data_IF_852595422385
#
_entry.id   IF_852595422385
#
_cell.length_a   1.000
_cell.length_b   1.000
_cell.length_c   1.000
_cell.angle_alpha   90.00
_cell.angle_beta   90.00
_cell.angle_gamma   90.00
#
_symmetry.space_group_name_H-M   'P 1'
#
loop_
_entity.id
_entity.type
_entity.pdbx_description
1 polymer ?
#
# COMPACT_ATOMS: atom_id res chain seq x y z
N UNK A 1 68.12 -53.71 39.17
CA UNK A 1 69.11 -53.16 39.81
C UNK A 1 69.72 -52.56 39.43
N UNK A 2 70.20 -50.69 39.27
CA UNK A 2 70.21 -49.88 38.32
C UNK A 2 71.95 -50.35 38.37
N UNK A 3 73.07 -50.25 37.47
CA UNK A 3 74.01 -49.76 37.14
C UNK A 3 74.99 -48.79 38.42
N UNK A 4 75.44 -49.08 38.82
CA UNK A 4 76.40 -48.04 40.12
C UNK A 4 76.79 -46.64 39.25
N UNK A 5 75.89 -45.35 39.34
CA UNK A 5 76.46 -44.03 38.37
C UNK A 5 78.26 -43.64 38.96
N UNK A 6 78.52 -44.17 37.68
CA UNK A 6 80.19 -43.52 37.77
C UNK A 6 80.73 -42.21 37.59
N UNK A 7 79.88 -41.58 37.18
CA UNK A 7 80.32 -40.04 36.55
C UNK A 7 79.07 -39.59 37.11
N UNK A 8 79.15 -38.94 38.27
CA UNK A 8 77.67 -37.98 38.98
C UNK A 8 77.75 -37.18 37.39
N UNK A 9 78.57 -36.33 37.39
CA UNK A 9 78.46 -34.90 36.99
C UNK A 9 77.89 -35.21 34.92
N UNK A 10 78.34 -36.12 34.40
CA UNK A 10 77.71 -36.74 33.44
C UNK A 10 76.32 -36.98 33.05
N UNK A 11 76.00 -37.79 34.80
CA UNK A 11 74.56 -37.97 34.71
C UNK A 11 73.45 -36.97 34.65
N UNK A 12 74.16 -36.21 35.60
CA UNK A 12 73.41 -34.55 36.16
C UNK A 12 73.56 -33.95 34.60
N UNK A 13 74.25 -33.44 33.75
CA UNK A 13 74.34 -32.74 31.95
C UNK A 13 73.41 -34.10 31.54
N UNK A 14 73.12 -35.07 31.56
CA UNK A 14 72.39 -35.52 30.37
C UNK A 14 70.37 -35.83 30.86
N UNK A 15 70.64 -35.54 32.25
CA UNK A 15 69.45 -35.96 32.59
C UNK A 15 68.77 -34.07 32.52
N UNK A 16 69.97 -32.79 33.08
CA UNK A 16 69.20 -31.81 32.38
C UNK A 16 69.06 -31.51 31.21
N UNK A 17 69.49 -32.06 30.08
CA UNK A 17 69.61 -31.94 28.81
C UNK A 17 68.01 -32.73 28.38
N UNK A 18 67.83 -33.65 28.90
CA UNK A 18 66.65 -34.56 28.44
C UNK A 18 65.35 -33.75 28.79
N UNK A 19 65.44 -33.07 30.23
CA UNK A 19 64.17 -32.27 30.80
C UNK A 19 64.20 -30.79 29.60
N UNK A 20 65.27 -30.26 29.52
CA UNK A 20 65.39 -29.37 27.92
C UNK A 20 64.36 -29.64 27.08
N UNK A 21 64.79 -31.19 26.57
CA UNK A 21 64.43 -31.54 25.18
C UNK A 21 62.82 -31.92 25.43
N UNK A 22 62.40 -32.06 26.75
CA UNK A 22 61.02 -32.20 27.20
C UNK A 22 60.01 -31.08 26.98
N UNK A 23 61.05 -30.21 27.86
CA UNK A 23 60.57 -28.87 27.64
C UNK A 23 60.25 -28.23 26.16
N UNK A 24 61.20 -28.33 25.51
CA UNK A 24 61.27 -27.60 23.82
C UNK A 24 60.17 -28.41 23.07
N UNK A 25 59.76 -30.14 23.39
CA UNK A 25 58.78 -30.76 23.09
C UNK A 25 57.61 -30.52 23.38
N UNK A 26 56.91 -29.99 24.88
CA UNK A 26 55.71 -29.47 25.34
C UNK A 26 56.17 -27.93 24.85
N UNK A 27 56.38 -27.49 24.55
CA UNK A 27 56.29 -26.18 23.75
C UNK A 27 56.00 -25.90 22.41
N UNK A 28 56.44 -27.09 21.64
CA UNK A 28 56.35 -27.49 20.02
C UNK A 28 54.47 -27.62 20.38
N UNK A 29 54.29 -28.79 21.23
CA UNK A 29 52.84 -29.04 21.22
C UNK A 29 51.87 -28.11 21.82
N UNK A 30 52.15 -27.59 22.71
CA UNK A 30 51.39 -26.14 22.70
C UNK A 30 51.37 -24.95 21.39
N UNK A 31 52.65 -24.54 20.83
CA UNK A 31 52.39 -24.28 19.46
C UNK A 31 51.43 -24.62 18.86
N UNK A 32 51.80 -26.45 18.57
CA UNK A 32 50.86 -26.67 17.19
C UNK A 32 49.70 -27.01 17.70
N UNK A 33 49.09 -27.12 18.58
CA UNK A 33 47.51 -27.22 19.12
C UNK A 33 47.17 -26.07 18.83
N UNK A 34 47.44 -24.88 19.49
CA UNK A 34 47.35 -23.24 18.80
C UNK A 34 47.38 -22.87 17.09
N UNK A 35 47.73 -23.58 16.57
CA UNK A 35 47.91 -23.67 14.86
C UNK A 35 46.76 -24.36 14.39
N UNK A 36 46.88 -26.01 15.17
CA UNK A 36 45.52 -26.51 14.89
C UNK A 36 44.05 -25.40 15.06
N UNK A 37 43.86 -25.25 16.15
CA UNK A 37 42.48 -24.62 16.66
C UNK A 37 41.97 -23.32 15.63
N UNK A 38 43.33 -22.21 15.16
CA UNK A 38 43.26 -21.74 14.16
C UNK A 38 43.04 -22.00 12.74
N UNK A 39 43.82 -22.94 12.72
CA UNK A 39 43.46 -23.11 10.67
C UNK A 39 42.16 -23.98 10.89
N UNK A 40 41.43 -24.99 12.32
CA UNK A 40 39.92 -25.57 12.38
C UNK A 40 39.10 -23.96 12.10
N UNK A 41 39.62 -22.60 12.67
CA UNK A 41 38.46 -21.77 12.82
C UNK A 41 38.75 -20.99 11.26
N UNK A 42 39.41 -21.11 10.76
CA UNK A 42 40.06 -20.80 9.61
C UNK A 42 39.10 -21.46 8.52
N UNK A 43 38.90 -22.95 8.08
CA UNK A 43 38.86 -23.51 7.83
C UNK A 43 36.99 -23.84 7.89
N UNK A 44 36.83 -23.21 8.86
CA UNK A 44 35.20 -23.40 9.34
C UNK A 44 34.26 -21.82 9.39
N UNK A 45 35.67 -20.93 9.13
CA UNK A 45 35.06 -19.79 8.64
C UNK A 45 34.80 -19.35 7.12
N UNK A 46 35.80 -20.38 6.58
CA UNK A 46 35.60 -20.43 5.12
C UNK A 46 34.13 -21.38 4.42
N UNK A 47 34.35 -22.32 5.18
CA UNK A 47 32.51 -23.07 4.65
C UNK A 47 31.93 -22.47 4.82
N UNK A 48 31.83 -21.62 6.01
CA UNK A 48 30.37 -20.47 6.12
C UNK A 48 30.73 -19.44 5.15
N UNK A 49 31.47 -19.08 4.85
CA UNK A 49 31.61 -17.98 3.75
C UNK A 49 30.99 -18.44 2.38
N UNK A 50 31.54 -19.26 2.26
CA UNK A 50 31.13 -20.15 0.69
C UNK A 50 29.16 -20.37 0.61
N UNK A 51 28.55 -20.57 1.79
CA UNK A 51 27.49 -21.27 1.88
C UNK A 51 26.62 -19.81 2.12
N UNK A 52 27.22 -18.86 3.00
CA UNK A 52 26.38 -17.29 3.10
C UNK A 52 26.27 -16.99 1.60
N UNK A 53 27.89 -16.79 0.61
CA UNK A 53 27.62 -16.57 -1.03
C UNK A 53 26.31 -17.37 -1.80
N UNK A 54 26.44 -18.39 -1.76
CA UNK A 54 25.37 -19.35 -2.48
C UNK A 54 23.98 -18.88 -2.04
N UNK A 55 23.77 -18.79 -0.59
CA UNK A 55 22.87 -18.04 -0.11
C UNK A 55 22.64 -16.72 -0.36
N UNK A 56 23.09 -15.98 -0.45
CA UNK A 56 22.60 -14.48 -0.77
C UNK A 56 22.97 -14.52 -2.53
N UNK A 57 23.83 -15.16 -3.28
CA UNK A 57 23.82 -15.47 -4.73
C UNK A 57 22.52 -15.72 -5.42
N UNK A 58 22.17 -17.07 -4.95
CA UNK A 58 20.25 -17.22 -4.88
C UNK A 58 19.80 -16.58 -4.68
N UNK A 59 19.63 -15.75 -3.86
CA UNK A 59 18.61 -15.23 -3.39
C UNK A 59 18.58 -14.01 -4.22
N UNK A 60 19.42 -13.02 -4.56
CA UNK A 60 19.92 -11.98 -5.51
C UNK A 60 19.16 -12.47 -6.59
N UNK A 61 19.79 -13.92 -7.62
CA UNK A 61 18.91 -13.92 -8.62
C UNK A 61 17.77 -14.09 -8.42
N UNK A 62 16.76 -14.83 -7.80
CA UNK A 62 15.56 -15.10 -7.56
C UNK A 62 14.62 -13.86 -7.88
N UNK A 63 15.03 -12.87 -7.09
CA UNK A 63 14.94 -11.75 -6.80
C UNK A 63 14.80 -10.60 -8.22
N UNK A 64 15.60 -10.61 -8.78
CA UNK A 64 15.84 -10.63 -10.20
C UNK A 64 14.87 -10.81 -10.79
N UNK A 65 15.03 -11.81 -11.10
CA UNK A 65 14.10 -13.13 -12.25
C UNK A 65 12.55 -12.10 -11.04
N UNK A 66 11.99 -12.13 -9.86
CA UNK A 66 10.90 -11.96 -9.81
C UNK A 66 10.86 -9.99 -10.04
N UNK A 67 11.22 -9.36 -9.88
CA UNK A 67 11.19 -8.05 -10.22
C UNK A 67 10.84 -7.68 -11.39
N UNK A 68 11.85 -8.19 -12.47
CA UNK A 68 11.82 -8.28 -13.66
C UNK A 68 10.53 -8.31 -14.14
N UNK A 69 9.38 -9.92 -14.16
CA UNK A 69 8.25 -10.17 -14.13
C UNK A 69 7.03 -8.94 -13.36
N UNK A 70 7.17 -8.70 -12.28
CA UNK A 70 6.70 -7.93 -11.63
C UNK A 70 6.69 -6.37 -11.85
N UNK A 71 7.70 -6.42 -12.79
CA UNK A 71 7.39 -5.18 -13.71
C UNK A 71 7.19 -4.79 -15.06
N UNK A 72 7.24 -5.71 -15.96
CA UNK A 72 6.42 -5.99 -16.61
C UNK A 72 4.98 -5.95 -16.52
N UNK A 73 4.21 -6.87 -15.42
CA UNK A 73 3.06 -7.34 -15.26
C UNK A 73 2.25 -5.72 -14.70
N UNK A 74 3.30 -4.96 -13.86
CA UNK A 74 3.30 -3.46 -13.41
C UNK A 74 2.74 -2.63 -14.79
N UNK A 75 3.39 -2.85 -15.92
CA UNK A 75 3.19 -1.87 -17.12
C UNK A 75 1.87 -2.12 -17.72
N UNK A 76 1.74 -3.83 -17.77
CA UNK A 76 0.25 -4.45 -18.81
C UNK A 76 -0.83 -4.23 -17.92
N UNK A 77 -0.39 -3.91 -16.01
CA UNK A 77 -1.84 -3.84 -15.60
C UNK A 77 -2.40 -2.13 -14.84
N UNK A 78 -1.22 -1.58 -15.37
CA UNK A 78 -1.97 -0.06 -15.44
C UNK A 78 -1.93 0.06 -17.08
N UNK A 79 -1.80 -0.39 -18.12
CA UNK A 79 -2.38 -0.80 -19.25
C UNK A 79 -3.59 -1.05 -19.03
N UNK A 80 -4.39 -2.06 -19.09
CA UNK A 80 -5.64 -2.98 -18.16
C UNK A 80 -6.42 -2.04 -17.55
N UNK A 81 -6.08 -0.82 -16.25
CA UNK A 81 -6.60 -0.12 -15.65
C UNK A 81 -7.01 1.21 -16.65
N UNK A 82 -6.02 1.93 -17.54
CA UNK A 82 -6.51 2.59 -18.27
C UNK A 82 -7.35 2.46 -19.25
N UNK A 83 -7.28 1.24 -19.88
CA UNK A 83 -8.35 0.75 -20.67
C UNK A 83 -9.52 0.66 -20.39
N UNK A 84 -9.84 -0.21 -19.03
CA UNK A 84 -10.77 -0.21 -18.44
C UNK A 84 -11.41 1.04 -17.89
N UNK A 85 -10.60 2.39 -17.61
CA UNK A 85 -11.41 3.54 -17.27
C UNK A 85 -11.30 4.47 -18.85
N UNK A 86 -11.15 4.13 -19.68
CA UNK A 86 -11.33 4.39 -21.26
C UNK A 86 -13.23 3.84 -21.38
N UNK A 87 -13.04 2.40 -21.28
CA UNK A 87 -14.32 2.02 -21.57
C UNK A 87 -15.09 2.37 -20.37
N UNK A 88 -15.22 2.82 -19.36
CA UNK A 88 -16.50 3.11 -18.41
C UNK A 88 -16.67 4.47 -19.00
N UNK A 89 -15.56 5.41 -19.23
CA UNK A 89 -15.57 7.02 -20.00
C UNK A 89 -16.63 6.95 -20.91
N UNK A 90 -16.35 6.31 -21.69
CA UNK A 90 -17.05 5.88 -23.66
C UNK A 90 -18.50 5.33 -23.17
N UNK A 91 -18.36 4.37 -22.39
CA UNK A 91 -19.93 4.01 -21.83
C UNK A 91 -20.93 5.24 -21.33
N UNK A 92 -20.41 6.00 -20.53
CA UNK A 92 -20.50 6.97 -19.37
C UNK A 92 -21.42 8.18 -20.46
N UNK A 93 -20.17 8.16 -21.49
CA UNK A 93 -20.82 9.11 -22.41
C UNK A 93 -22.04 8.83 -23.30
N UNK A 94 -21.46 7.46 -23.76
CA UNK A 94 -23.00 6.66 -24.72
C UNK A 94 -23.98 6.90 -23.76
N UNK A 95 -24.40 6.88 -22.05
CA UNK A 95 -25.55 6.80 -22.14
C UNK A 95 -26.03 8.76 -22.01
N UNK A 96 -24.99 9.57 -21.53
CA UNK A 96 -25.75 10.69 -21.05
C UNK A 96 -26.10 11.02 -22.91
N UNK A 97 -25.69 10.58 -24.01
CA UNK A 97 -25.77 11.26 -25.36
C UNK A 97 -27.75 10.17 -25.39
N UNK A 98 -27.64 8.77 -25.35
CA UNK A 98 -29.08 8.42 -25.37
C UNK A 98 -30.04 9.19 -24.44
N UNK A 99 -30.03 9.85 -22.94
CA UNK A 99 -30.59 10.15 -22.19
C UNK A 99 -30.63 11.62 -23.21
N UNK A 100 -30.06 12.41 -23.53
CA UNK A 100 -29.95 13.89 -24.15
C UNK A 100 -30.94 13.20 -25.51
N UNK A 101 -30.62 12.45 -26.76
CA UNK A 101 -32.10 12.47 -27.56
C UNK A 101 -33.31 11.37 -27.46
N UNK A 102 -33.23 10.55 -26.06
CA UNK A 102 -34.48 10.42 -25.95
C UNK A 102 -35.38 11.78 -25.21
N UNK A 103 -34.79 12.17 -24.23
CA UNK A 103 -35.49 13.89 -23.87
C UNK A 103 -35.61 14.42 -24.46
N UNK A 104 -34.91 14.74 -25.72
CA UNK A 104 -35.01 15.98 -26.43
C UNK A 104 -36.31 16.76 -26.81
N UNK A 105 -37.34 15.36 -27.49
CA UNK A 105 -38.69 16.30 -27.44
C UNK A 105 -39.48 17.12 -26.02
N UNK A 106 -38.95 15.90 -25.21
CA UNK A 106 -39.58 17.21 -24.06
C UNK A 106 -38.49 18.34 -23.34
N UNK A 107 -37.75 18.33 -23.71
CA UNK A 107 -36.60 19.57 -23.44
C UNK A 107 -37.13 20.63 -24.69
N UNK A 108 -37.43 20.64 -25.97
CA UNK A 108 -38.35 21.28 -26.62
C UNK A 108 -39.77 22.00 -25.93
N UNK A 109 -40.68 21.16 -25.86
CA UNK A 109 -41.72 21.14 -25.57
C UNK A 109 -41.87 22.13 -23.68
N UNK A 110 -40.61 21.90 -23.42
CA UNK A 110 -40.94 23.12 -21.52
C UNK A 110 -40.11 23.83 -22.11
N UNK A 111 -39.35 24.21 -23.77
CA UNK A 111 -38.81 25.59 -23.72
C UNK A 111 -40.21 26.21 -24.30
N UNK A 112 -41.23 25.61 -25.14
CA UNK A 112 -42.07 26.36 -25.72
C UNK A 112 -43.42 26.88 -24.71
N UNK A 113 -43.17 25.41 -23.58
CA UNK A 113 -44.40 25.99 -22.55
C UNK A 113 -43.46 27.50 -21.98
N UNK A 114 -42.30 27.08 -21.84
CA UNK A 114 -42.22 28.53 -21.07
C UNK A 114 -42.08 29.46 -21.74
N UNK A 115 -41.65 29.54 -23.00
CA UNK A 115 -41.82 30.78 -24.27
C UNK A 115 -43.92 31.19 -24.54
N UNK A 116 -44.48 30.20 -23.88
CA UNK A 116 -46.07 30.72 -23.93
C UNK A 116 -46.22 30.99 -22.99
N UNK A 117 -46.38 30.91 -21.69
CA UNK A 117 -45.58 31.25 -20.41
C UNK A 117 -45.80 32.75 -20.11
N UNK A 118 -43.82 33.14 -20.81
CA UNK A 118 -44.15 34.48 -21.28
C UNK A 118 -44.68 35.42 -21.80
N UNK A 119 -45.58 34.84 -22.90
CA UNK A 119 -46.29 35.45 -23.84
C UNK A 119 -48.23 36.03 -23.44
N UNK A 120 -48.33 34.93 -22.49
CA UNK A 120 -49.39 35.17 -22.04
C UNK A 120 -49.40 36.19 -20.95
N UNK A 121 -48.00 36.28 -19.99
CA UNK A 121 -47.89 36.74 -18.99
C UNK A 121 -47.72 38.18 -19.67
N UNK A 122 -47.16 38.41 -21.20
CA UNK A 122 -46.60 39.78 -21.49
C UNK A 122 -48.26 40.94 -22.18
N UNK A 123 -49.12 39.76 -22.33
CA UNK A 123 -50.20 39.85 -23.30
C UNK A 123 -51.53 40.68 -21.92
N UNK A 124 -51.26 39.96 -21.30
CA UNK A 124 -52.44 40.38 -20.18
C UNK A 124 -51.89 41.31 -19.32
N UNK A 125 -50.31 42.08 -19.53
CA UNK A 125 -49.66 42.69 -18.15
C UNK A 125 -49.64 42.56 -16.78
N UNK A 126 -49.33 41.05 -16.78
CA UNK A 126 -48.87 40.62 -15.20
C UNK A 126 -47.46 40.52 -14.93
N UNK A 127 -47.49 41.07 -13.94
CA UNK A 127 -45.72 41.29 -13.49
C UNK A 127 -45.15 40.20 -14.12
N UNK A 128 -43.78 40.73 -14.14
CA UNK A 128 -42.66 39.92 -14.82
C UNK A 128 -42.54 39.05 -13.14
N UNK A 129 -42.40 38.94 -11.93
CA UNK A 129 -42.24 38.56 -10.77
C UNK A 129 -43.17 37.45 -10.53
N UNK A 130 -44.59 37.56 -10.99
CA UNK A 130 -45.86 36.18 -10.66
C UNK A 130 -45.06 35.44 -11.59
N UNK A 131 -44.41 35.34 -12.25
CA UNK A 131 -43.80 34.37 -12.88
C UNK A 131 -42.86 33.13 -12.44
N UNK A 132 -42.40 33.54 -11.08
CA UNK A 132 -41.20 33.11 -10.44
C UNK A 132 -41.84 31.76 -9.73
N UNK A 133 -40.72 30.75 -9.24
CA UNK A 133 -41.24 29.83 -8.43
C UNK A 133 -42.06 30.20 -7.13
N UNK A 134 -40.75 31.28 -6.87
CA UNK A 134 -41.29 31.83 -5.72
C UNK A 134 -42.46 32.83 -5.19
N UNK A 135 -43.23 33.60 -5.62
CA UNK A 135 -44.35 33.76 -6.08
C UNK A 135 -45.81 32.49 -6.04
N UNK A 136 -45.61 31.68 -6.88
CA UNK A 136 -46.31 30.67 -6.85
C UNK A 136 -46.30 29.68 -5.77
N UNK A 137 -45.04 29.70 -4.90
CA UNK A 137 -45.06 28.92 -3.77
C UNK A 137 -45.80 29.68 -2.61
N UNK A 138 -45.74 31.17 -2.43
CA UNK A 138 -46.25 32.08 -1.67
C UNK A 138 -47.81 31.93 -2.00
N UNK A 139 -48.39 32.35 -3.01
CA UNK A 139 -50.07 32.55 -3.52
C UNK A 139 -50.69 31.14 -3.94
N UNK A 140 -50.20 30.15 -3.67
CA UNK A 140 -50.64 29.07 -4.73
C UNK A 140 -49.76 27.52 -4.35
N UNK A 141 -49.85 27.83 -2.88
CA UNK A 141 -48.98 26.32 -2.79
C UNK A 141 -49.55 25.16 -2.60
N UNK A 142 -48.84 24.10 -4.19
CA UNK A 142 -49.74 23.32 -4.05
C UNK A 142 -48.62 21.32 -4.20
N UNK A 143 -47.72 22.48 -4.28
CA UNK A 143 -46.17 20.94 -3.62
C UNK A 143 -45.66 21.44 -2.31
N UNK A 144 -45.14 19.51 -1.69
CA UNK A 144 -44.53 19.73 -0.42
C UNK A 144 -43.39 20.76 -0.44
N UNK A 145 -42.80 21.27 -1.58
CA UNK A 145 -41.68 22.10 -1.77
C UNK A 145 -42.11 23.50 -1.20
N UNK A 146 -43.53 23.77 -2.06
CA UNK A 146 -43.82 24.70 -2.39
C UNK A 146 -44.50 25.43 -0.64
N UNK A 147 -44.72 24.44 0.34
CA UNK A 147 -44.89 24.47 1.50
C UNK A 147 -43.83 25.23 2.38
N UNK A 148 -42.92 23.99 1.93
CA UNK A 148 -41.87 23.72 2.70
C UNK A 148 -40.90 25.52 2.77
N UNK A 149 -41.17 26.04 1.15
CA UNK A 149 -40.89 27.36 0.61
C UNK A 149 -41.10 28.42 1.53
N UNK A 150 -42.53 28.37 1.81
CA UNK A 150 -44.20 29.27 2.70
C UNK A 150 -43.30 29.69 3.93
N UNK A 151 -43.38 28.07 4.60
CA UNK A 151 -42.66 27.66 5.98
C UNK A 151 -41.32 28.40 6.67
N UNK A 152 -40.58 28.09 5.74
CA UNK A 152 -38.54 28.72 5.79
C UNK A 152 -39.37 30.70 5.85
N UNK A 153 -39.96 31.05 4.56
CA UNK A 153 -40.41 32.71 4.78
C UNK A 153 -40.98 32.94 5.89
N UNK A 154 -42.07 32.31 6.43
CA UNK A 154 -43.00 32.77 7.56
C UNK A 154 -41.44 32.89 8.62
N UNK A 155 -40.59 31.73 8.77
CA UNK A 155 -39.42 31.49 9.45
C UNK A 155 -38.56 32.67 9.73
N UNK A 156 -37.99 33.05 8.52
CA UNK A 156 -37.03 34.50 8.39
C UNK A 156 -37.81 35.40 8.18
N UNK A 157 -39.23 36.04 8.10
CA UNK A 157 -39.48 36.94 8.46
C UNK A 157 -40.52 37.56 9.51
N UNK A 158 -40.61 36.42 10.47
CA UNK A 158 -41.31 36.08 11.67
C UNK A 158 -40.50 35.87 12.91
N UNK A 159 -38.89 35.21 12.70
CA UNK A 159 -38.29 34.83 13.82
C UNK A 159 -36.79 35.73 13.16
N UNK A 160 -36.32 34.92 12.01
CA UNK A 160 -35.07 35.61 11.98
C UNK A 160 -34.41 36.86 11.76
N UNK A 161 -35.73 37.55 11.12
CA UNK A 161 -35.54 39.15 11.10
C UNK A 161 -35.39 40.21 12.52
N UNK A 162 -37.26 39.29 13.03
CA UNK A 162 -37.31 40.15 14.50
C UNK A 162 -35.92 39.84 15.40
N UNK A 163 -36.04 38.80 15.95
CA UNK A 163 -35.22 38.11 16.45
C UNK A 163 -33.29 38.67 16.28
N UNK A 164 -32.94 38.93 15.13
CA UNK A 164 -31.96 39.96 14.24
C UNK A 164 -31.80 41.28 14.84
N UNK A 165 -33.20 41.89 14.87
CA UNK A 165 -33.54 43.47 15.00
C UNK A 165 -32.98 43.70 16.51
N UNK A 166 -33.65 42.72 17.43
CA UNK A 166 -33.64 43.03 18.96
C UNK A 166 -32.54 42.21 19.21
N UNK A 167 -31.48 41.67 18.51
CA UNK A 167 -29.70 41.43 19.23
C UNK A 167 -28.94 42.52 18.86
N UNK A 168 -29.64 43.73 17.92
CA UNK A 168 -28.72 44.64 17.74
C UNK A 168 -28.87 46.06 18.80
N UNK A 169 -30.26 45.90 19.73
CA UNK A 169 -30.76 46.71 20.15
C UNK A 169 -29.68 46.67 21.49
N UNK A 170 -28.75 47.82 22.22
CA UNK A 170 -27.94 47.65 23.06
C UNK A 170 -28.59 47.78 24.61
N UNK A 171 -30.02 48.04 24.30
CA UNK A 171 -30.62 47.95 25.57
C UNK A 171 -32.10 46.89 25.53
N UNK A 172 -31.76 45.68 26.08
CA UNK A 172 -32.40 44.34 25.76
C UNK A 172 -33.86 44.89 26.46
N UNK A 173 -35.14 45.59 26.54
CA UNK A 173 -36.55 45.49 27.44
C UNK A 173 -36.99 44.22 26.39
N UNK A 174 -38.41 44.31 26.98
CA UNK A 174 -39.22 43.05 26.33
C UNK A 174 -39.89 43.86 25.39
N UNK A 175 -40.17 45.43 25.90
CA UNK A 175 -40.98 46.02 25.32
C UNK A 175 -40.87 46.31 23.54
N UNK A 176 -39.55 46.34 23.75
CA UNK A 176 -38.75 46.71 22.51
C UNK A 176 -39.04 45.41 21.59
N UNK A 177 -39.04 44.48 21.86
CA UNK A 177 -39.48 42.75 21.54
C UNK A 177 -40.97 42.71 20.67
N UNK A 178 -41.77 43.03 21.96
CA UNK A 178 -43.32 43.11 21.03
C UNK A 178 -43.24 44.32 19.95
N UNK A 179 -42.49 45.54 20.18
CA UNK A 179 -42.81 46.59 19.32
C UNK A 179 -42.20 46.34 17.90
N UNK A 180 -41.33 45.27 17.78
CA UNK A 180 -40.40 44.62 16.68
C UNK A 180 -41.23 43.76 16.06
N UNK A 181 -41.96 42.45 16.46
CA UNK A 181 -42.91 41.65 16.43
C UNK A 181 -44.35 42.44 15.85
N UNK A 182 -44.54 43.04 16.33
CA UNK A 182 -45.84 44.07 15.79
C UNK A 182 -45.25 45.09 14.21
N UNK A 183 -44.34 45.48 14.26
CA UNK A 183 -43.85 46.41 13.28
C UNK A 183 -43.51 44.94 11.86
N UNK A 184 -43.17 43.81 12.47
CA UNK A 184 -43.00 43.16 11.66
C UNK A 184 -43.85 42.65 10.64
N UNK A 185 -45.39 42.05 11.88
CA UNK A 185 -46.74 41.74 11.35
C UNK A 185 -46.91 42.63 10.32
N UNK A 186 -47.12 43.76 10.37
CA UNK A 186 -47.52 45.33 9.65
C UNK A 186 -47.26 45.09 8.27
N UNK A 187 -45.67 45.19 8.68
CA UNK A 187 -44.60 45.37 7.31
C UNK A 187 -44.58 44.06 6.25
N UNK A 188 -44.56 42.97 6.76
CA UNK A 188 -44.71 41.70 6.24
C UNK A 188 -46.05 40.96 6.05
N UNK A 189 -46.71 41.24 6.71
CA UNK A 189 -48.44 41.02 6.19
C UNK A 189 -48.59 42.04 5.42
N UNK A 190 -48.35 43.22 5.94
CA UNK A 190 -49.00 44.15 4.41
C UNK A 190 -48.58 44.32 2.98
N UNK A 191 -46.85 44.02 3.12
CA UNK A 191 -46.96 43.73 1.88
C UNK A 191 -47.18 42.37 1.30
N UNK A 192 -47.50 41.55 1.81
CA UNK A 192 -48.28 39.81 1.50
C UNK A 192 -49.28 39.98 1.01
N UNK A 193 -50.44 40.89 2.04
CA UNK A 193 -51.72 41.29 1.28
C UNK A 193 -51.76 41.89 0.51
N UNK A 194 -50.90 42.91 0.28
CA UNK A 194 -50.89 44.43 -1.50
C UNK A 194 -50.70 43.38 -2.35
N UNK A 195 -49.57 42.83 -2.02
CA UNK A 195 -49.04 42.14 -3.84
C UNK A 195 -50.16 40.93 -3.77
N UNK A 196 -50.87 40.52 -2.58
CA UNK A 196 -51.74 39.53 -3.11
C UNK A 196 -52.81 39.91 -3.66
N UNK A 197 -53.78 41.29 -3.22
CA UNK A 197 -54.46 42.36 -3.67
C UNK A 197 -54.51 42.67 -5.49
N UNK A 198 -53.24 42.92 -5.27
CA UNK A 198 -52.56 43.45 -6.58
C UNK A 198 -52.32 42.58 -7.57
N UNK A 199 -52.18 41.44 -7.23
CA UNK A 199 -51.90 40.41 -8.50
C UNK A 199 -52.57 39.05 -8.39
N UNK A 200 -52.91 38.59 -7.04
CA UNK A 200 -53.37 37.00 -7.46
C UNK A 200 -55.12 37.57 -7.81
N UNK A 201 -55.65 39.03 -7.30
CA UNK A 201 -57.31 38.68 -7.51
C UNK A 201 -57.15 39.23 -8.64
N UNK A 202 -56.59 40.52 -9.25
CA UNK A 202 -56.16 41.39 -10.66
C UNK A 202 -56.28 40.57 -11.37
N UNK A 203 -55.37 39.24 -11.76
CA UNK A 203 -54.62 38.51 -12.33
C UNK A 203 -55.68 36.75 -12.34
N UNK A 204 -56.16 36.27 -11.75
CA UNK A 204 -56.74 35.02 -11.47
C UNK A 204 -56.17 34.13 -12.41
N UNK A 205 -57.19 34.13 -13.36
CA UNK A 205 -57.63 33.11 -14.50
C UNK A 205 -56.00 32.91 -15.63
N UNK A 206 -55.72 34.16 -15.54
CA UNK A 206 -54.13 34.14 -16.46
C UNK A 206 -52.79 33.61 -15.04
N UNK A 207 -52.99 33.12 -14.22
CA UNK A 207 -52.38 33.00 -13.09
C UNK A 207 -52.59 31.17 -12.76
N UNK A 208 -54.09 30.96 -12.92
CA UNK A 208 -54.48 29.38 -13.09
C UNK A 208 -54.10 28.81 -14.43
N UNK A 209 -54.06 30.25 -15.61
CA UNK A 209 -53.49 29.14 -16.58
C UNK A 209 -51.98 28.93 -16.48
N UNK A 210 -51.22 29.68 -15.69
CA UNK A 210 -50.10 29.75 -15.96
C UNK A 210 -49.91 28.48 -14.99
N UNK A 211 -49.96 28.14 -13.95
CA UNK A 211 -50.04 26.91 -13.05
C UNK A 211 -50.51 25.63 -13.98
N UNK A 212 -51.54 25.47 -14.90
CA UNK A 212 -51.45 24.96 -16.02
C UNK A 212 -49.86 24.61 -16.92
N UNK A 213 -49.85 25.52 -17.40
CA UNK A 213 -48.30 25.41 -17.86
C UNK A 213 -46.94 25.09 -17.44
N UNK A 214 -47.21 25.49 -16.01
CA UNK A 214 -45.50 25.06 -14.92
C UNK A 214 -46.00 23.16 -14.54
N UNK A 215 -47.50 22.97 -14.60
CA UNK A 215 -47.82 21.53 -13.82
C UNK A 215 -47.11 20.59 -15.02
N UNK A 216 -47.93 20.88 -16.73
CA UNK A 216 -47.01 20.26 -17.87
C UNK A 216 -45.68 20.41 -17.73
N UNK A 217 -44.93 21.31 -17.41
CA UNK A 217 -43.42 21.31 -17.50
C UNK A 217 -42.99 20.78 -15.93
N UNK A 218 -43.88 20.57 -14.88
CA UNK A 218 -43.39 19.59 -14.12
C UNK A 218 -43.60 17.84 -14.40
N UNK A 219 -44.54 17.72 -15.32
CA UNK A 219 -44.76 16.31 -15.70
C UNK A 219 -43.53 15.77 -16.61
N UNK A 220 -43.28 16.81 -17.63
CA UNK A 220 -42.28 16.15 -18.62
C UNK A 220 -40.77 16.08 -17.62
N UNK A 221 -40.73 17.32 -16.41
CA UNK A 221 -39.05 17.11 -15.86
C UNK A 221 -39.37 15.69 -15.17
N UNK A 222 -40.06 14.97 -14.65
CA UNK A 222 -40.73 13.48 -13.76
C UNK A 222 -40.53 12.78 -14.73
N UNK A 223 -41.01 12.85 -16.39
CA UNK A 223 -40.50 11.54 -16.93
C UNK A 223 -39.27 11.36 -17.25
N UNK A 224 -38.88 12.98 -18.14
CA UNK A 224 -37.33 12.75 -18.05
C UNK A 224 -36.09 12.85 -17.30
N UNK A 225 -36.59 12.49 -15.93
CA UNK A 225 -35.95 11.61 -14.41
C UNK A 225 -36.45 10.40 -14.99
N UNK A 226 -37.38 9.72 -15.31
CA UNK A 226 -37.98 8.64 -15.17
C UNK A 226 -36.93 7.56 -16.68
N UNK A 227 -36.93 8.35 -17.70
CA UNK A 227 -36.48 7.84 -19.22
C UNK A 227 -35.01 7.70 -18.70
N UNK A 228 -34.33 8.94 -17.74
CA UNK A 228 -32.72 8.99 -17.66
C UNK A 228 -32.56 7.42 -16.33
N UNK A 229 -34.03 7.36 -14.93
CA UNK A 229 -33.48 6.19 -14.98
C UNK A 229 -33.33 5.01 -15.05
N UNK A 230 -34.22 4.95 -16.39
CA UNK A 230 -34.64 3.64 -17.02
C UNK A 230 -32.99 3.50 -17.99
N UNK A 231 -32.84 4.28 -18.59
CA UNK A 231 -31.48 4.09 -19.47
C UNK A 231 -30.16 3.99 -18.59
N UNK A 232 -30.06 5.01 -17.13
CA UNK A 232 -28.79 4.03 -16.37
C UNK A 232 -28.99 2.51 -15.74
N UNK A 233 -30.01 2.25 -16.19
CA UNK A 233 -30.65 0.62 -15.32
C UNK A 233 -30.40 -0.20 -15.91
N UNK A 234 -30.22 -0.07 -17.90
CA UNK A 234 -30.38 -0.55 -18.64
C UNK A 234 -28.95 -1.42 -18.43
N UNK A 235 -28.99 -2.61 -18.75
CA UNK A 235 -27.38 -3.83 -19.09
C UNK A 235 -27.65 -4.09 -19.98
N UNK A 236 -27.88 -3.07 -21.36
CA UNK A 236 -27.49 -3.77 -22.75
C UNK A 236 -26.67 -2.74 -22.96
N UNK A 237 -25.36 -2.99 -23.15
CA UNK A 237 -24.01 -1.89 -23.94
C UNK A 237 -24.00 -2.43 -24.77
N UNK A 238 -24.42 -3.32 -25.61
CA UNK A 238 -24.37 -3.33 -27.08
C UNK A 238 -24.33 -1.94 -28.28
N UNK A 239 -25.07 -1.14 -27.79
CA UNK A 239 -25.76 0.26 -28.04
C UNK A 239 -24.37 1.11 -28.16
N UNK A 240 -23.12 0.97 -27.38
CA UNK A 240 -22.24 1.65 -27.15
C UNK A 240 -21.13 1.42 -27.64
N UNK A 241 -21.29 0.90 -28.65
CA UNK A 241 -20.24 0.48 -29.62
C UNK A 241 -18.36 0.02 -28.82
N UNK A 242 -18.76 -0.63 -27.69
CA UNK A 242 -17.76 -0.69 -26.48
C UNK A 242 -16.98 -1.82 -26.87
N UNK A 243 -17.33 -2.67 -28.07
CA UNK A 243 -16.42 -3.82 -28.59
C UNK A 243 -14.93 -3.51 -28.45
N UNK A 244 -14.04 -2.49 -28.86
CA UNK A 244 -12.75 -2.50 -29.16
C UNK A 244 -12.13 -2.45 -27.52
N UNK A 245 -12.24 -2.11 -26.96
CA UNK A 245 -12.15 -1.43 -25.57
C UNK A 245 -12.45 -3.14 -24.65
N UNK A 246 -13.58 -3.93 -25.13
CA UNK A 246 -13.62 -5.21 -24.89
C UNK A 246 -12.51 -6.15 -25.29
N UNK A 247 -12.22 -6.20 -26.32
CA UNK A 247 -11.41 -6.86 -27.39
C UNK A 247 -9.98 -6.34 -26.70
N UNK A 248 -9.45 -5.05 -26.11
CA UNK A 248 -7.93 -4.97 -25.66
C UNK A 248 -7.83 -5.01 -24.23
N UNK A 249 -9.16 -5.39 -23.86
CA UNK A 249 -9.11 -5.84 -22.39
C UNK A 249 -8.78 -7.13 -22.14
N UNK A 250 -9.63 -8.00 -22.74
CA UNK A 250 -9.04 -9.51 -22.57
C UNK A 250 -8.19 -9.75 -23.47
N UNK A 251 -7.24 -9.01 -24.37
CA UNK A 251 -5.92 -9.46 -24.79
C UNK A 251 -5.37 -9.30 -23.58
N UNK A 252 -5.17 -8.00 -23.01
CA UNK A 252 -4.34 -7.26 -21.59
C UNK A 252 -4.33 -8.81 -20.41
N UNK A 253 -5.99 -9.07 -20.37
CA UNK A 253 -5.80 -10.00 -19.40
C UNK A 253 -4.99 -11.33 -19.51
N UNK A 254 -5.50 -11.81 -21.03
CA UNK A 254 -4.80 -13.05 -21.71
C UNK A 254 -3.00 -12.74 -21.34
N UNK A 255 -2.65 -11.77 -21.56
CA UNK A 255 -1.08 -11.08 -21.47
C UNK A 255 -0.82 -11.19 -19.87
N UNK A 256 -1.69 -10.79 -19.28
CA UNK A 256 -1.35 -11.04 -17.59
C UNK A 256 -1.27 -12.23 -17.21
N UNK A 257 -1.97 -13.35 -18.03
CA UNK A 257 -2.27 -14.67 -17.35
C UNK A 257 -0.42 -15.60 -18.15
N UNK A 258 -0.27 -14.88 -19.49
CA UNK A 258 0.57 -15.23 -20.17
C UNK A 258 2.30 -15.00 -19.18
N UNK A 259 2.26 -13.92 -18.78
CA UNK A 259 3.52 -13.46 -18.09
C UNK A 259 3.49 -14.17 -16.60
N UNK A 260 1.89 -14.30 -16.00
CA UNK A 260 1.97 -15.10 -14.85
C UNK A 260 2.83 -16.33 -14.78
N UNK A 261 2.31 -17.03 -15.81
CA UNK A 261 2.65 -18.33 -16.23
C UNK A 261 4.56 -18.64 -16.13
N UNK A 262 4.84 -17.58 -17.43
CA UNK A 262 6.16 -17.11 -17.54
C UNK A 262 6.73 -17.00 -16.34
N UNK A 263 7.06 -16.40 -15.33
CA UNK A 263 7.47 -16.01 -14.24
C UNK A 263 6.81 -17.34 -13.36
N UNK A 264 6.01 -17.82 -13.10
CA UNK A 264 6.39 -19.51 -12.62
C UNK A 264 7.20 -20.50 -12.90
N UNK A 265 7.06 -20.33 -14.34
CA UNK A 265 8.04 -21.47 -15.08
C UNK A 265 9.33 -21.01 -15.16
N UNK A 266 10.01 -19.73 -15.01
CA UNK A 266 11.09 -19.03 -14.86
C UNK A 266 11.37 -19.75 -13.07
N UNK A 267 10.60 -19.09 -12.45
CA UNK A 267 10.95 -19.49 -10.85
C UNK A 267 10.94 -21.15 -10.34
N UNK A 268 10.39 -21.96 -11.55
CA UNK A 268 9.90 -23.54 -10.79
C UNK A 268 11.61 -23.86 -11.87
N UNK A 269 12.11 -23.41 -12.83
CA UNK A 269 13.50 -23.99 -13.36
C UNK A 269 14.54 -22.80 -12.85
N UNK A 270 14.45 -21.73 -11.77
CA UNK A 270 15.25 -21.57 -11.33
C UNK A 270 15.43 -22.10 -9.92
N UNK A 271 14.31 -22.85 -9.25
CA UNK A 271 14.70 -23.70 -7.69
C UNK A 271 15.08 -24.73 -8.63
N UNK A 272 14.94 -25.69 -9.83
CA UNK A 272 15.19 -27.02 -9.98
C UNK A 272 16.64 -27.10 -10.43
N UNK A 273 16.68 -26.09 -11.18
CA UNK A 273 18.16 -26.59 -11.96
C UNK A 273 18.85 -24.70 -11.54
N UNK A 274 19.07 -23.73 -11.79
CA UNK A 274 19.78 -22.68 -11.94
C UNK A 274 20.14 -22.57 -10.24
N UNK A 275 19.40 -22.47 -9.10
CA UNK A 275 20.01 -22.94 -7.89
C UNK A 275 21.06 -23.81 -7.59
N UNK A 276 21.00 -25.33 -7.87
CA UNK A 276 21.98 -26.15 -8.07
C UNK A 276 22.90 -25.91 -9.00
N UNK A 277 23.37 -25.47 -10.33
CA UNK A 277 24.01 -24.85 -11.22
C UNK A 277 25.16 -23.75 -10.32
N UNK A 278 24.41 -22.51 -9.49
CA UNK A 278 24.98 -21.79 -8.71
C UNK A 278 25.30 -22.05 -7.70
N UNK A 279 25.17 -23.20 -6.49
CA UNK A 279 25.44 -23.88 -6.24
C UNK A 279 26.98 -25.09 -6.07
N UNK A 280 26.95 -25.42 -6.79
CA UNK A 280 28.09 -26.43 -7.57
C UNK A 280 29.53 -25.71 -8.50
N UNK A 281 29.09 -24.42 -8.96
CA UNK A 281 30.22 -23.60 -9.46
C UNK A 281 30.71 -22.71 -8.07
N UNK A 282 29.92 -22.02 -7.20
CA UNK A 282 30.49 -21.33 -6.42
C UNK A 282 31.01 -22.55 -5.45
N UNK A 283 31.02 -23.69 -5.35
CA UNK A 283 31.57 -24.71 -4.32
C UNK A 283 32.61 -25.05 -5.15
N UNK A 284 32.61 -25.74 -6.64
CA UNK A 284 33.88 -25.83 -7.19
C UNK A 284 34.92 -24.73 -7.39
N UNK A 285 34.47 -23.47 -7.57
CA UNK A 285 35.82 -22.01 -7.49
C UNK A 285 36.58 -22.29 -6.37
N UNK A 286 35.57 -22.95 -4.96
CA UNK A 286 36.52 -22.66 -3.59
C UNK A 286 37.20 -24.29 -3.08
N UNK A 287 37.00 -25.07 -4.16
CA UNK A 287 37.02 -26.77 -3.30
C UNK A 287 38.98 -26.93 -3.53
N UNK A 288 39.24 -26.14 -4.29
CA UNK A 288 40.70 -26.40 -4.00
C UNK A 288 41.56 -25.53 -3.04
N UNK A 289 41.11 -24.44 -2.79
CA UNK A 289 41.32 -23.97 -1.35
C UNK A 289 40.96 -24.58 -0.07
N UNK A 290 39.39 -24.85 -0.11
CA UNK A 290 39.18 -25.64 0.86
C UNK A 290 40.38 -27.02 1.09
N UNK A 291 40.24 -27.79 0.20
CA UNK A 291 41.04 -28.86 -0.14
C UNK A 291 42.38 -28.46 0.76
N UNK A 292 43.10 -27.86 -0.09
CA UNK A 292 44.52 -27.18 0.68
C UNK A 292 44.24 -26.71 2.50
N UNK A 293 43.17 -26.73 3.01
CA UNK A 293 43.07 -26.17 3.81
C UNK A 293 42.85 -27.39 4.90
N UNK A 294 42.03 -28.55 4.40
CA UNK A 294 42.09 -29.63 4.88
C UNK A 294 43.02 -30.57 5.05
N UNK A 295 44.13 -30.62 4.02
CA UNK A 295 45.15 -31.50 4.08
C UNK A 295 46.40 -30.62 4.69
N UNK A 296 46.59 -29.53 5.36
CA UNK A 296 47.43 -28.63 5.79
C UNK A 296 46.35 -29.23 7.42
N UNK A 297 45.46 -29.34 7.43
CA UNK A 297 44.94 -29.05 9.08
C UNK A 297 45.59 -30.43 9.28
N UNK A 298 45.03 -31.80 8.15
CA UNK A 298 45.46 -33.21 8.05
C UNK A 298 47.32 -33.13 8.75
N UNK A 299 48.32 -32.99 7.96
CA UNK A 299 49.64 -32.71 8.01
C UNK A 299 49.78 -32.38 9.49
N UNK A 300 48.78 -31.18 9.77
CA UNK A 300 49.39 -30.34 11.20
C UNK A 300 49.03 -30.88 12.66
N UNK A 301 47.80 -32.00 12.43
CA UNK A 301 47.39 -32.92 13.25
C UNK A 301 47.66 -34.48 13.45
N UNK A 302 48.44 -34.75 12.48
CA UNK A 302 49.74 -35.82 12.38
C UNK A 302 51.00 -35.69 13.40
N UNK A 303 52.07 -34.24 12.55
CA UNK A 303 52.43 -33.61 13.61
C UNK A 303 52.22 -33.53 14.70
N UNK A 304 51.38 -32.91 15.33
CA UNK A 304 51.02 -32.83 16.62
C UNK A 304 50.94 -33.91 17.69
N UNK A 305 50.23 -35.16 16.72
CA UNK A 305 49.83 -36.27 17.36
C UNK A 305 51.65 -37.11 17.80
N UNK A 306 52.61 -36.80 16.28
CA UNK A 306 53.68 -37.69 16.74
C UNK A 306 54.85 -36.82 17.51
N UNK A 307 54.34 -35.48 17.83
CA UNK A 307 54.93 -34.76 19.12
C UNK A 307 54.95 -34.87 19.97
N UNK A 308 53.35 -35.13 19.95
CA UNK A 308 52.67 -35.41 21.41
C UNK A 308 53.42 -37.05 21.59
N UNK A 309 53.80 -37.53 21.05
CA UNK A 309 54.31 -39.16 21.67
C UNK A 309 56.05 -38.94 22.07
N UNK A 310 55.99 -38.25 21.03
CA UNK A 310 57.44 -37.99 21.16
C UNK A 310 58.07 -37.48 22.81
N UNK A 311 56.75 -36.40 22.85
CA UNK A 311 56.80 -35.78 24.33
C UNK A 311 57.01 -37.02 25.90
N UNK A 312 56.15 -37.73 25.33
CA UNK A 312 54.94 -38.83 26.14
C UNK A 312 56.28 -39.96 26.61
N UNK A 313 57.01 -40.55 25.34
CA UNK A 313 58.02 -40.97 25.77
C UNK A 313 59.10 -40.76 26.21
N UNK A 314 59.90 -39.57 26.01
CA UNK A 314 60.66 -38.85 26.07
C UNK A 314 59.83 -38.62 28.16
N UNK A 315 58.88 -38.50 28.59
CA UNK A 315 58.78 -37.98 30.10
C UNK A 315 58.96 -39.52 30.95
N UNK A 316 58.29 -40.16 29.70
CA UNK A 316 58.45 -41.86 30.51
C UNK A 316 59.87 -42.39 30.54
N UNK A 317 60.98 -42.14 29.82
CA UNK A 317 62.08 -42.13 29.57
C UNK A 317 63.17 -41.38 30.94
N UNK A 318 62.80 -39.92 31.28
CA UNK A 318 63.19 -39.49 32.40
C UNK A 318 62.62 -39.98 33.90
N UNK A 319 61.08 -40.61 33.62
CA UNK A 319 60.97 -41.21 35.26
C UNK A 319 61.80 -42.41 35.18
N UNK A 320 61.77 -43.49 34.04
CA UNK A 320 62.37 -44.37 34.23
C UNK A 320 64.10 -44.64 34.79
N UNK A 321 64.61 -43.23 34.16
CA UNK A 321 66.75 -43.55 34.38
C UNK A 321 66.63 -42.17 35.21
N UNK A 322 66.08 -41.35 35.27
CA UNK A 322 66.32 -40.20 36.24
C UNK A 322 65.44 -39.88 37.54
N UNK A 323 64.50 -40.01 37.05
CA UNK A 323 63.33 -39.93 38.67
C UNK A 323 63.59 -40.60 39.54
N UNK A 324 63.82 -41.72 39.53
CA UNK A 324 64.40 -43.09 40.25
C UNK A 324 65.66 -42.92 41.23
N UNK A 325 66.35 -42.03 40.39
CA UNK A 325 67.95 -41.63 41.48
C UNK A 325 67.57 -40.22 41.91
N UNK A 326 67.32 -39.06 41.38
CA UNK A 326 66.89 -37.83 41.71
C UNK A 326 65.94 -37.34 42.57
N UNK A 327 64.99 -38.07 42.65
CA UNK A 327 63.74 -38.09 43.03
C UNK A 327 62.58 -37.13 42.57
N UNK A 328 61.39 -37.55 42.47
CA UNK A 328 59.93 -36.43 42.23
C UNK A 328 60.36 -35.24 42.69
N UNK A 329 60.08 -34.12 41.55
CA UNK A 329 60.68 -33.14 41.93
C UNK A 329 61.14 -32.34 42.13
N UNK A 330 62.81 -32.95 41.92
CA UNK A 330 64.30 -32.38 41.28
C UNK A 330 64.52 -32.35 40.10
N UNK A 331 63.70 -32.81 39.46
CA UNK A 331 63.93 -32.55 37.73
C UNK A 331 63.14 -31.63 36.73
N UNK A 332 63.43 -30.09 37.44
CA UNK A 332 62.96 -29.23 36.57
C UNK A 332 64.32 -28.18 35.67
N UNK A 333 63.80 -27.75 34.59
CA UNK A 333 64.96 -26.85 34.05
C UNK A 333 65.46 -25.99 35.20
N UNK A 334 64.93 -25.37 35.66
CA UNK A 334 65.58 -23.89 37.31
C UNK A 334 66.71 -24.76 38.08
N UNK A 335 66.53 -26.04 38.21
CA UNK A 335 67.50 -26.30 39.40
C UNK A 335 68.68 -27.29 38.77
#
# INVERSE_FOLDING_TARGET
>A
MGQPITDYAAFFASAGQAVQELEALNTEVEQLEADEKKLESSLKGKQRSVTETISQTVKQRKEEITKSYDAELGKVQERLKKVKAKREKAKNQGVKERIEEDTRGLVRENKELADQMKTLFKANHVPGFCRGNYYYALYFTRTFKDFLTLLVTILICFLAIPCGVYFLIPERRTMYLVGIYVAAILIFGGIYVTVGNMTKVRYMDVLKEGLGIRAKIRANKKEMKVIAKTIRRDKNETIYNLQKFDDEIAQLDQDVAEINRKKKEALTTFDTVTRTIISDEITANNKEEIGRMEDDLASLSEKLRSTRTAAKEKSLFITDNYEVYIGKGYMTSEK
#
